data_IF_608168673615
#
_entry.id   IF_608168673615
#
_cell.length_a   1.000
_cell.length_b   1.000
_cell.length_c   1.000
_cell.angle_alpha   90.00
_cell.angle_beta   90.00
_cell.angle_gamma   90.00
#
_symmetry.space_group_name_H-M   'P 1'
#
loop_
_entity.id
_entity.type
_entity.pdbx_description
1 polymer ?
#
# COMPACT_ATOMS: atom_id res chain seq x y z
N UNK A 1 11.29 57.10 7.85
CA UNK A 1 12.48 56.57 7.40
C UNK A 1 13.38 56.66 8.46
N UNK A 2 13.78 57.58 8.93
CA UNK A 2 14.66 57.70 9.92
C UNK A 2 14.86 57.02 10.96
N UNK A 3 13.00 56.73 11.88
CA UNK A 3 12.77 55.79 12.67
C UNK A 3 13.24 54.24 12.34
N UNK A 4 12.61 54.09 11.62
CA UNK A 4 13.48 52.21 10.90
C UNK A 4 14.28 52.16 10.66
N UNK A 5 15.38 53.32 10.38
CA UNK A 5 16.85 52.88 10.32
C UNK A 5 17.56 52.81 12.13
N UNK A 6 17.30 53.75 12.68
CA UNK A 6 17.75 53.69 14.21
C UNK A 6 17.08 52.44 14.82
N UNK A 7 15.78 51.99 14.65
CA UNK A 7 15.65 50.61 15.32
C UNK A 7 16.58 49.44 14.98
N UNK A 8 16.45 49.38 13.27
CA UNK A 8 17.48 48.30 13.09
C UNK A 8 19.11 48.32 13.12
N UNK A 9 19.24 49.80 13.64
CA UNK A 9 20.90 49.73 14.08
C UNK A 9 20.97 49.44 15.38
N UNK A 10 19.56 49.40 16.53
CA UNK A 10 19.65 49.32 17.86
C UNK A 10 19.86 47.43 18.10
N UNK A 11 19.14 46.94 17.06
CA UNK A 11 18.88 45.90 16.68
C UNK A 11 20.02 45.10 16.85
N UNK A 12 20.59 45.42 15.46
CA UNK A 12 21.92 44.66 15.15
C UNK A 12 22.80 45.01 16.37
N UNK A 13 23.39 46.16 17.06
CA UNK A 13 24.02 46.86 17.80
C UNK A 13 24.02 45.44 19.32
N UNK A 14 22.68 45.79 19.36
CA UNK A 14 22.21 44.37 20.54
C UNK A 14 22.24 42.74 19.93
N UNK A 15 22.56 42.36 18.93
CA UNK A 15 22.48 40.95 18.42
C UNK A 15 24.24 41.11 18.21
N UNK A 16 25.10 41.78 18.03
CA UNK A 16 26.50 42.09 18.19
C UNK A 16 27.11 41.80 19.70
N UNK A 17 26.27 42.52 20.10
CA UNK A 17 26.84 42.63 22.03
C UNK A 17 26.70 40.89 22.04
N UNK A 18 25.61 40.19 22.04
CA UNK A 18 25.02 39.66 22.64
C UNK A 18 25.93 38.28 22.04
N UNK A 19 26.09 38.21 20.68
CA UNK A 19 27.31 37.41 20.17
C UNK A 19 29.08 37.59 20.70
N UNK A 20 29.03 38.76 21.16
CA UNK A 20 30.37 39.22 21.44
C UNK A 20 30.06 38.27 22.77
N UNK A 21 29.65 38.45 23.74
CA UNK A 21 29.10 38.03 25.30
C UNK A 21 29.27 36.59 25.67
N UNK A 22 28.61 36.15 24.62
CA UNK A 22 28.12 34.54 24.25
C UNK A 22 29.97 33.89 24.29
N UNK A 23 30.54 34.82 23.18
CA UNK A 23 32.34 34.13 22.89
C UNK A 23 32.95 34.07 23.81
N UNK A 24 32.70 35.17 24.86
CA UNK A 24 33.44 35.31 25.96
C UNK A 24 33.02 34.45 27.21
N UNK A 25 31.55 34.24 27.20
CA UNK A 25 31.38 32.88 28.36
C UNK A 25 31.38 31.26 27.89
N UNK A 26 31.50 31.47 26.80
CA UNK A 26 31.49 29.94 26.02
C UNK A 26 32.57 29.67 26.05
N UNK A 27 33.94 30.38 25.79
CA UNK A 27 35.10 30.33 25.32
C UNK A 27 35.10 29.19 24.39
N UNK A 28 34.75 29.61 23.23
CA UNK A 28 34.56 29.59 21.91
C UNK A 28 35.67 28.69 20.81
N UNK A 29 36.74 29.41 21.50
CA UNK A 29 38.23 29.16 20.96
C UNK A 29 38.38 27.01 21.27
N UNK A 30 38.17 26.64 22.62
CA UNK A 30 38.26 25.65 22.55
C UNK A 30 37.24 24.36 21.83
N UNK A 31 36.05 25.28 21.60
CA UNK A 31 35.20 24.50 20.76
C UNK A 31 35.00 24.59 19.26
N UNK A 32 36.00 25.44 18.67
CA UNK A 32 36.16 25.11 17.67
C UNK A 32 36.51 24.20 16.55
N UNK A 33 37.46 23.57 17.20
CA UNK A 33 37.64 22.38 16.78
C UNK A 33 36.72 21.25 16.64
N UNK A 34 35.71 21.18 17.59
CA UNK A 34 34.65 20.05 17.63
C UNK A 34 33.67 20.81 16.89
N UNK A 35 33.37 21.59 16.54
CA UNK A 35 32.63 22.43 15.31
C UNK A 35 32.62 21.60 14.06
N UNK A 36 33.99 21.38 13.97
CA UNK A 36 34.33 20.49 12.35
C UNK A 36 34.15 19.07 12.85
N UNK A 37 34.28 18.86 13.96
CA UNK A 37 34.02 17.15 14.06
C UNK A 37 32.14 17.11 14.23
N UNK A 38 31.17 17.77 14.36
CA UNK A 38 29.88 17.91 15.02
C UNK A 38 29.59 17.85 13.51
N UNK A 39 29.82 18.73 12.59
CA UNK A 39 29.58 18.85 11.32
C UNK A 39 29.71 17.69 10.25
N UNK A 40 31.10 17.61 10.40
CA UNK A 40 31.51 15.91 9.96
C UNK A 40 30.46 14.50 10.21
N UNK A 41 30.17 14.88 11.25
CA UNK A 41 29.39 13.49 12.39
C UNK A 41 27.80 14.14 11.71
N UNK A 42 27.26 15.20 11.41
CA UNK A 42 26.06 15.56 10.88
C UNK A 42 26.13 15.34 9.47
N UNK A 43 27.08 15.20 8.85
CA UNK A 43 27.03 15.32 7.74
C UNK A 43 26.92 13.77 7.09
N UNK A 44 27.63 13.07 7.91
CA UNK A 44 27.80 11.43 7.53
C UNK A 44 26.47 10.81 7.89
N UNK A 45 25.86 11.14 9.12
CA UNK A 45 25.05 10.73 9.72
C UNK A 45 23.64 11.21 8.77
N UNK A 46 23.41 12.81 8.43
CA UNK A 46 22.31 12.75 7.45
C UNK A 46 22.22 12.29 6.31
N UNK A 47 23.94 12.29 5.73
CA UNK A 47 23.91 11.49 4.17
C UNK A 47 23.25 10.11 4.00
N UNK A 48 24.16 9.33 4.96
CA UNK A 48 23.54 8.07 5.21
C UNK A 48 21.64 7.72 5.58
N UNK A 49 21.84 8.97 6.52
CA UNK A 49 20.24 8.59 7.22
C UNK A 49 18.75 9.07 5.65
N UNK A 50 19.52 10.05 5.35
CA UNK A 50 18.54 10.31 3.77
C UNK A 50 18.83 9.05 2.26
N UNK A 51 19.68 8.60 2.41
CA UNK A 51 20.19 6.95 1.48
C UNK A 51 18.99 6.22 1.95
N UNK A 52 19.24 5.86 2.94
CA UNK A 52 18.20 5.04 4.06
C UNK A 52 16.98 5.19 3.60
N UNK A 53 16.36 6.22 3.95
CA UNK A 53 15.20 7.02 3.93
C UNK A 53 14.80 7.13 2.55
N UNK A 54 15.21 7.20 1.94
CA UNK A 54 15.08 7.78 0.08
C UNK A 54 14.59 5.84 -0.68
N UNK A 55 15.70 4.67 -0.18
CA UNK A 55 15.45 3.43 0.04
C UNK A 55 14.01 3.04 0.15
N UNK A 56 13.96 3.48 1.60
CA UNK A 56 12.81 2.88 2.22
C UNK A 56 11.09 3.35 1.77
N UNK A 57 11.46 4.46 1.17
CA UNK A 57 10.24 5.37 0.88
C UNK A 57 10.10 4.53 -0.54
N UNK A 58 11.19 4.65 -1.19
CA UNK A 58 11.34 3.83 -2.69
C UNK A 58 9.99 1.91 -2.53
N UNK A 59 11.10 1.46 -1.46
CA UNK A 59 10.80 0.52 -1.88
C UNK A 59 9.02 0.40 -0.83
N UNK A 60 9.08 0.98 0.05
CA UNK A 60 7.42 1.08 0.39
C UNK A 60 6.32 0.95 -1.17
N UNK A 61 7.18 2.37 -1.72
CA UNK A 61 6.24 2.88 -2.20
C UNK A 61 5.51 1.54 -3.47
N UNK A 62 6.89 0.57 -3.97
CA UNK A 62 6.83 -0.52 -4.96
C UNK A 62 5.89 -1.06 -4.00
N UNK A 63 5.93 -1.60 -3.11
CA UNK A 63 5.15 -2.98 -2.61
C UNK A 63 3.32 -2.60 -2.15
N UNK A 64 3.55 -0.86 -2.64
CA UNK A 64 1.83 -0.37 -2.12
C UNK A 64 1.29 -0.30 -3.81
N UNK A 65 1.96 0.06 -4.89
CA UNK A 65 2.18 -0.17 -5.58
C UNK A 65 1.75 -1.54 -6.93
N UNK A 66 2.11 -2.44 -6.33
CA UNK A 66 2.60 -3.86 -6.79
C UNK A 66 0.76 -4.18 -5.78
N UNK A 67 0.76 -4.10 -4.74
CA UNK A 67 -0.55 -4.32 -3.60
C UNK A 67 -1.85 -3.83 -4.55
N UNK A 68 -1.49 -2.62 -5.05
CA UNK A 68 -2.75 -1.97 -5.98
C UNK A 68 -3.02 -2.40 -7.09
N UNK A 69 -2.39 -3.09 -7.75
CA UNK A 69 -2.26 -3.63 -9.14
C UNK A 69 -2.68 -5.23 -9.02
N UNK A 70 -2.45 -6.07 -7.68
CA UNK A 70 -2.79 -7.18 -7.73
C UNK A 70 -4.62 -7.00 -7.10
N UNK A 71 -4.82 -6.20 -6.23
CA UNK A 71 -5.96 -5.89 -5.96
C UNK A 71 -7.33 -5.40 -7.22
N UNK A 72 -6.39 -4.74 -8.56
CA UNK A 72 -7.41 -4.24 -9.30
C UNK A 72 -7.31 -5.96 -10.08
N UNK A 73 -6.41 -6.51 -10.28
CA UNK A 73 -6.81 -7.54 -11.50
C UNK A 73 -7.68 -8.60 -10.86
N UNK A 74 -7.57 -8.35 -9.55
CA UNK A 74 -8.45 -9.45 -8.48
C UNK A 74 -9.81 -9.01 -8.94
N UNK A 75 -10.11 -7.79 -8.72
CA UNK A 75 -11.47 -7.52 -9.18
C UNK A 75 -12.13 -7.20 -10.71
N UNK A 76 -10.85 -7.33 -11.72
CA UNK A 76 -10.85 -7.44 -12.76
C UNK A 76 -11.85 -9.13 -13.24
N UNK A 77 -10.82 -10.15 -12.26
CA UNK A 77 -11.54 -11.51 -13.02
C UNK A 77 -12.07 -11.97 -11.96
N UNK A 78 -12.81 -10.94 -10.64
CA UNK A 78 -13.86 -11.30 -10.22
C UNK A 78 -15.04 -11.22 -11.24
N UNK A 79 -15.36 -10.20 -11.66
CA UNK A 79 -15.90 -9.19 -12.34
C UNK A 79 -16.74 -10.48 -13.83
N UNK A 80 -15.05 -10.45 -13.92
CA UNK A 80 -15.24 -11.33 -15.76
C UNK A 80 -15.94 -13.05 -14.88
N UNK A 81 -15.50 -13.69 -14.22
CA UNK A 81 -16.18 -14.72 -13.85
C UNK A 81 -17.64 -14.61 -14.03
N UNK A 82 -17.79 -13.33 -12.78
CA UNK A 82 -19.27 -12.82 -12.71
C UNK A 82 -19.98 -12.62 -13.99
N UNK A 83 -19.80 -12.02 -15.35
CA UNK A 83 -20.03 -12.02 -16.75
C UNK A 83 -20.26 -13.36 -17.37
N UNK A 84 -19.28 -13.85 -16.70
CA UNK A 84 -19.50 -15.61 -17.48
C UNK A 84 -20.11 -16.32 -17.37
N UNK A 85 -20.80 -15.91 -15.47
CA UNK A 85 -21.92 -16.97 -15.17
C UNK A 85 -23.30 -16.79 -15.86
N UNK A 86 -23.13 -15.40 -16.70
CA UNK A 86 -24.63 -15.17 -17.33
C UNK A 86 -24.53 -15.62 -18.58
N UNK A 87 -23.92 -16.27 -18.89
CA UNK A 87 -24.26 -17.46 -20.12
C UNK A 87 -24.67 -17.83 -20.04
N UNK A 88 -24.42 -18.87 -18.54
CA UNK A 88 -25.66 -20.22 -18.56
C UNK A 88 -26.98 -20.15 -18.11
N UNK A 89 -27.88 -20.70 -18.39
CA UNK A 89 -29.63 -20.92 -18.78
C UNK A 89 -29.95 -20.84 -17.71
N UNK A 90 -29.06 -21.51 -16.21
CA UNK A 90 -29.51 -22.03 -15.25
C UNK A 90 -29.67 -20.25 -14.25
N UNK A 91 -30.82 -19.84 -13.96
CA UNK A 91 -31.38 -18.96 -13.28
C UNK A 91 -30.58 -19.38 -11.63
N UNK A 92 -30.91 -20.46 -11.26
CA UNK A 92 -30.53 -20.77 -9.58
C UNK A 92 -28.62 -20.64 -9.73
N UNK A 93 -28.59 -21.20 -10.35
CA UNK A 93 -26.86 -20.72 -10.72
C UNK A 93 -26.13 -19.49 -10.52
N UNK A 94 -27.14 -18.52 -11.28
CA UNK A 94 -26.75 -17.05 -11.38
C UNK A 94 -27.11 -16.27 -10.40
N UNK A 95 -27.93 -16.58 -9.44
CA UNK A 95 -28.02 -16.14 -8.33
C UNK A 95 -27.39 -16.49 -7.36
N UNK A 96 -27.12 -17.75 -7.20
CA UNK A 96 -26.09 -18.07 -6.13
C UNK A 96 -24.46 -17.77 -6.23
N UNK A 97 -24.10 -18.23 -7.77
CA UNK A 97 -22.55 -17.45 -7.80
C UNK A 97 -22.77 -15.78 -7.82
N UNK A 98 -23.72 -14.76 -7.76
CA UNK A 98 -23.64 -13.37 -8.06
C UNK A 98 -23.75 -13.15 -6.35
N UNK A 99 -24.79 -14.00 -5.40
CA UNK A 99 -24.35 -14.11 -4.39
C UNK A 99 -23.14 -14.36 -3.32
N UNK A 100 -22.76 -15.61 -3.78
CA UNK A 100 -21.16 -15.84 -3.52
C UNK A 100 -20.01 -14.47 -3.55
N UNK A 101 -20.23 -13.99 -4.92
CA UNK A 101 -19.14 -13.19 -5.33
C UNK A 101 -19.44 -12.07 -4.38
N UNK A 102 -20.69 -11.32 -4.48
CA UNK A 102 -21.20 -10.16 -3.44
C UNK A 102 -20.33 -10.14 -1.77
N UNK A 103 -20.72 -11.65 -0.99
CA UNK A 103 -20.29 -12.07 0.01
C UNK A 103 -18.45 -11.85 0.30
N UNK A 104 -18.04 -12.41 -0.86
CA UNK A 104 -16.77 -12.42 -0.62
C UNK A 104 -16.07 -11.01 -1.11
N UNK A 105 -16.80 -10.09 -2.28
CA UNK A 105 -16.30 -9.22 -2.25
C UNK A 105 -16.29 -7.71 -0.96
N UNK A 106 -17.68 -8.26 -0.34
CA UNK A 106 -17.92 -7.43 0.61
C UNK A 106 -17.08 -7.65 2.51
N UNK A 107 -16.15 -9.16 2.02
CA UNK A 107 -15.68 -9.13 2.95
C UNK A 107 -14.28 -9.22 3.15
N UNK A 108 -13.72 -8.93 1.38
CA UNK A 108 -12.46 -8.33 1.02
C UNK A 108 -11.88 -6.93 1.67
N UNK A 109 -13.57 -6.17 1.43
CA UNK A 109 -13.60 -4.75 1.32
C UNK A 109 -13.54 -4.57 3.34
N UNK A 110 -14.01 -5.13 3.75
CA UNK A 110 -14.35 -4.56 5.10
C UNK A 110 -13.51 -5.44 6.48
N UNK A 111 -13.12 -6.75 6.10
CA UNK A 111 -12.45 -7.45 6.95
C UNK A 111 -10.89 -6.75 6.24
N UNK A 112 -10.24 -7.76 5.29
CA UNK A 112 -9.04 -8.20 4.76
C UNK A 112 -8.22 -7.05 4.86
N UNK A 113 -8.51 -6.20 4.12
CA UNK A 113 -7.93 -4.29 4.04
C UNK A 113 -6.89 -4.09 5.40
N UNK A 114 -7.59 -4.28 6.04
CA UNK A 114 -6.98 -3.78 7.47
C UNK A 114 -5.99 -5.04 8.12
N UNK A 115 -5.70 -6.25 7.65
CA UNK A 115 -4.69 -7.57 7.75
C UNK A 115 -3.98 -7.61 6.74
N UNK A 116 -4.30 -7.67 5.44
CA UNK A 116 -3.24 -7.50 4.60
C UNK A 116 -1.51 -6.79 4.83
N UNK A 117 -1.28 -6.08 5.49
CA UNK A 117 0.01 -5.65 6.58
C UNK A 117 0.24 -7.15 7.76
N UNK A 118 -0.34 -7.65 7.88
CA UNK A 118 0.27 -8.90 8.55
C UNK A 118 0.82 -10.02 7.91
N UNK A 119 0.43 -10.33 6.58
CA UNK A 119 0.71 -11.70 6.01
C UNK A 119 -0.30 -12.97 6.04
N UNK A 120 -1.17 -12.62 6.94
CA UNK A 120 -1.90 -13.63 7.59
C UNK A 120 -3.09 -14.04 7.00
N UNK A 121 -3.47 -15.12 6.53
CA UNK A 121 -4.62 -15.71 5.96
C UNK A 121 -5.90 -15.50 6.53
N UNK A 122 -6.89 -15.03 6.20
CA UNK A 122 -8.48 -14.94 7.52
C UNK A 122 -9.22 -15.90 6.50
N UNK A 123 -9.92 -17.05 7.88
CA UNK A 123 -10.75 -17.91 7.39
C UNK A 123 -11.66 -18.42 7.31
N UNK A 124 -12.39 -16.73 7.49
CA UNK A 124 -13.95 -16.59 7.12
C UNK A 124 -13.84 -16.20 5.49
N UNK A 125 -12.64 -15.54 4.87
CA UNK A 125 -12.28 -15.37 3.69
C UNK A 125 -12.29 -16.45 2.61
N UNK A 126 -10.84 -17.69 2.94
CA UNK A 126 -10.63 -18.98 2.67
C UNK A 126 -12.52 -19.85 2.97
N UNK A 127 -13.09 -19.34 3.35
CA UNK A 127 -14.35 -20.12 3.33
C UNK A 127 -15.09 -19.62 2.30
N UNK A 128 -15.35 -18.50 2.04
CA UNK A 128 -16.26 -17.62 1.41
C UNK A 128 -15.47 -17.89 0.30
N UNK A 129 -14.35 -17.82 -0.47
CA UNK A 129 -13.67 -17.97 -1.76
C UNK A 129 -14.03 -19.57 -2.38
N UNK A 130 -13.94 -20.67 -1.78
CA UNK A 130 -14.11 -21.83 -1.26
C UNK A 130 -15.55 -22.36 -1.81
N UNK A 131 -16.86 -21.64 -1.85
CA UNK A 131 -18.07 -21.69 -2.11
C UNK A 131 -18.16 -21.44 -3.86
N UNK A 132 -17.21 -20.91 -4.26
CA UNK A 132 -17.03 -21.01 -5.65
C UNK A 132 -17.00 -21.67 -6.39
N UNK A 133 -15.57 -22.81 -6.08
CA UNK A 133 -15.25 -23.76 -6.33
C UNK A 133 -16.16 -24.75 -6.33
N UNK A 134 -16.86 -25.14 -5.14
CA UNK A 134 -18.14 -25.67 -4.51
C UNK A 134 -19.29 -25.81 -5.80
N UNK A 135 -19.59 -24.03 -6.17
CA UNK A 135 -20.37 -23.92 -6.81
C UNK A 135 -20.44 -24.33 -8.30
N UNK A 136 -19.23 -24.36 -8.76
CA UNK A 136 -18.47 -24.28 -10.05
C UNK A 136 -18.41 -26.03 -10.40
N UNK A 137 -17.99 -26.43 -9.49
CA UNK A 137 -17.96 -28.59 -9.52
C UNK A 137 -19.50 -28.89 -9.75
N UNK A 138 -20.30 -28.42 -8.97
CA UNK A 138 -22.04 -28.64 -9.08
C UNK A 138 -22.72 -28.68 -10.35
N UNK A 139 -21.87 -27.43 -11.22
CA UNK A 139 -21.90 -27.34 -13.11
C UNK A 139 -22.22 -28.81 -13.14
N UNK A 140 -23.21 -28.55 -13.78
CA UNK A 140 -23.86 -30.30 -15.17
C UNK A 140 -23.85 -29.22 -16.28
N UNK A 141 -22.88 -29.30 -17.39
CA UNK A 141 -23.28 -28.33 -19.04
C UNK A 141 -23.88 -29.32 -19.87
N UNK A 142 -24.84 -28.80 -20.34
CA UNK A 142 -25.91 -29.14 -20.57
C UNK A 142 -26.23 -29.17 -22.01
N UNK A 143 -25.29 -28.43 -22.73
CA UNK A 143 -24.98 -27.96 -24.34
C UNK A 143 -23.42 -27.59 -24.25
N UNK A 144 -23.38 -27.95 -25.81
CA UNK A 144 -22.24 -27.03 -26.40
C UNK A 144 -21.40 -25.82 -25.79
N UNK A 145 -22.75 -24.93 -26.17
CA UNK A 145 -22.34 -23.62 -25.34
C UNK A 145 -21.67 -23.33 -24.05
N UNK A 146 -23.03 -24.08 -22.95
CA UNK A 146 -22.55 -24.61 -21.39
C UNK A 146 -21.33 -25.21 -21.14
N UNK A 147 -20.69 -26.46 -22.23
CA UNK A 147 -19.44 -26.49 -21.81
C UNK A 147 -18.12 -25.51 -22.37
N UNK A 148 -18.55 -24.77 -23.27
CA UNK A 148 -17.42 -23.96 -23.57
C UNK A 148 -16.91 -22.71 -22.82
N UNK A 149 -18.56 -22.35 -22.08
CA UNK A 149 -18.47 -21.06 -20.84
C UNK A 149 -17.88 -21.72 -19.89
N UNK A 150 -18.24 -23.16 -19.67
CA UNK A 150 -17.44 -23.78 -18.14
C UNK A 150 -16.30 -23.73 -18.39
N UNK A 151 -15.25 -23.92 -19.72
CA UNK A 151 -13.97 -24.19 -19.52
C UNK A 151 -13.20 -23.24 -19.44
N UNK A 152 -14.24 -21.67 -19.54
CA UNK A 152 -13.35 -20.33 -19.42
C UNK A 152 -13.38 -20.39 -17.73
N UNK A 153 -14.40 -20.52 -17.19
CA UNK A 153 -15.33 -20.68 -15.64
C UNK A 153 -14.12 -21.18 -15.14
N UNK A 154 -13.80 -22.32 -15.91
CA UNK A 154 -12.71 -22.65 -14.61
C UNK A 154 -11.28 -22.15 -14.73
N UNK A 155 -10.90 -21.76 -15.90
CA UNK A 155 -9.32 -21.24 -16.15
C UNK A 155 -9.70 -19.92 -15.36
N UNK A 156 -10.44 -19.32 -15.65
CA UNK A 156 -10.63 -17.97 -15.12
C UNK A 156 -10.72 -17.88 -13.17
N UNK A 157 -11.19 -18.90 -12.76
CA UNK A 157 -11.09 -19.31 -11.57
C UNK A 157 -9.74 -19.78 -11.12
N UNK A 158 -9.16 -20.48 -11.67
CA UNK A 158 -7.63 -20.59 -11.31
C UNK A 158 -6.71 -19.46 -11.64
N UNK A 159 -6.86 -18.59 -12.52
CA UNK A 159 -5.90 -17.46 -12.96
C UNK A 159 -6.84 -16.60 -11.36
N UNK A 160 -7.37 -16.69 -10.94
CA UNK A 160 -8.61 -15.75 -9.44
C UNK A 160 -8.04 -16.29 -8.33
N UNK A 161 -7.56 -17.47 -8.17
CA UNK A 161 -6.79 -18.44 -7.23
C UNK A 161 -5.17 -17.91 -6.86
N UNK A 162 -4.77 -17.77 -8.26
CA UNK A 162 -3.07 -17.21 -8.42
C UNK A 162 -3.51 -16.36 -8.30
N UNK A 163 -3.97 -15.26 -8.33
CA UNK A 163 -3.76 -13.73 -8.26
C UNK A 163 -4.61 -13.35 -6.84
N UNK A 164 -4.98 -14.36 -6.16
CA UNK A 164 -5.43 -14.22 -4.35
C UNK A 164 -4.18 -14.83 -3.69
N UNK A 165 -3.69 -15.69 -4.42
CA UNK A 165 -2.62 -16.15 -3.83
C UNK A 165 -1.19 -15.06 -3.22
N UNK A 166 -0.99 -14.73 -4.54
CA UNK A 166 0.08 -13.36 -5.21
C UNK A 166 -0.27 -12.63 -4.20
N UNK A 167 -1.48 -11.95 -3.82
CA UNK A 167 -1.60 -10.83 -2.99
C UNK A 167 -1.88 -11.20 -1.12
N UNK A 168 -1.84 -12.48 -1.05
CA UNK A 168 -1.56 -12.57 0.55
C UNK A 168 -0.42 -12.58 0.72
N UNK A 169 0.43 -13.12 -0.24
CA UNK A 169 1.85 -13.65 -0.22
C UNK A 169 2.75 -12.05 -0.21
#
# INVERSE_FOLDING_TARGET
MKTVIIRSFLFAFFAAIVMYISRILLRTDLYIADVSGLSAFATVFGTLYGIITAFIVFEVWGQFSQTQHLVEKEAMEIERLYRLTLYFKDKKFKLHMKKIIEDYTQLVIKDKFQYLGGGSRHEAEDKVFRKIAHLIRDISPDNDHDRTVFDHIVAHYGDLSDLRTDRIN
#
